data_IF_331470127136
#
_entry.id   IF_331470127136
#
_cell.length_a   1.000
_cell.length_b   1.000
_cell.length_c   1.000
_cell.angle_alpha   90.00
_cell.angle_beta   90.00
_cell.angle_gamma   90.00
#
_symmetry.space_group_name_H-M   'P 1'
#
loop_
_entity.id
_entity.type
_entity.pdbx_description
1 polymer ?
#
# COMPACT_ATOMS: atom_id res chain seq x y z
N UNK A 1 14.63 -5.99 3.34
CA UNK A 1 12.66 -5.88 3.89
C UNK A 1 12.13 -6.60 2.27
N UNK A 2 10.66 -6.67 2.67
CA UNK A 2 10.26 -7.07 1.44
C UNK A 2 8.15 -6.20 1.61
N UNK A 3 8.11 -5.76 -0.14
CA UNK A 3 7.45 -4.76 0.23
C UNK A 3 6.18 -5.48 -1.10
N UNK A 4 5.20 -5.76 -0.72
CA UNK A 4 3.38 -6.11 -1.59
C UNK A 4 2.92 -5.05 -2.13
N UNK A 5 3.25 -5.01 -3.38
CA UNK A 5 2.55 -4.10 -4.05
C UNK A 5 0.80 -4.73 -4.56
N UNK A 6 0.33 -3.97 -4.69
CA UNK A 6 -1.17 -4.26 -5.42
C UNK A 6 -1.44 -3.42 -5.88
N UNK A 7 -1.80 -3.18 -7.21
CA UNK A 7 -2.15 -2.34 -8.31
C UNK A 7 -2.02 -2.62 -9.59
N UNK A 8 -3.89 -2.16 -9.87
CA UNK A 8 -4.19 -2.83 -11.03
C UNK A 8 -3.28 -2.06 -12.68
N UNK A 9 -2.94 -1.27 -12.19
CA UNK A 9 -1.80 -0.49 -12.76
C UNK A 9 -0.16 -0.95 -13.09
N UNK A 10 -0.22 -1.52 -14.33
CA UNK A 10 1.11 -2.71 -14.26
C UNK A 10 2.11 -1.32 -14.46
N UNK A 11 2.18 -0.23 -15.33
CA UNK A 11 3.50 0.70 -15.51
C UNK A 11 3.60 1.30 -14.12
N UNK A 12 2.60 1.36 -12.81
CA UNK A 12 2.70 2.24 -11.96
C UNK A 12 3.57 0.61 -10.84
N UNK A 13 3.26 -0.21 -11.22
CA UNK A 13 3.76 -1.58 -10.65
C UNK A 13 5.08 -1.87 -11.06
N UNK A 14 5.50 -1.51 -12.29
CA UNK A 14 6.94 -1.40 -12.43
C UNK A 14 7.74 -0.15 -12.09
N UNK A 15 7.23 0.69 -11.85
CA UNK A 15 8.11 2.18 -11.62
C UNK A 15 8.47 1.72 -10.13
N UNK A 16 7.14 1.60 -9.21
CA UNK A 16 7.69 1.39 -8.01
C UNK A 16 8.06 0.21 -7.65
N UNK A 17 8.34 -0.75 -8.30
CA UNK A 17 8.96 -1.92 -7.96
C UNK A 17 10.67 -1.62 -8.49
N UNK A 18 10.84 -0.79 -9.16
CA UNK A 18 12.23 -0.43 -9.43
C UNK A 18 12.67 0.68 -8.35
N UNK A 19 12.15 1.32 -7.81
CA UNK A 19 12.67 2.15 -7.04
C UNK A 19 12.58 1.94 -5.54
N UNK A 20 11.72 0.59 -5.29
CA UNK A 20 12.30 -0.17 -4.06
C UNK A 20 13.18 -0.98 -4.12
N UNK A 21 13.40 -1.73 -5.24
CA UNK A 21 14.74 -2.39 -5.39
C UNK A 21 16.28 -1.19 -5.19
N UNK A 22 16.29 -0.18 -5.17
CA UNK A 22 17.38 0.77 -5.26
C UNK A 22 17.79 1.05 -4.03
N UNK A 23 16.55 0.84 -2.96
CA UNK A 23 16.70 0.93 -1.39
C UNK A 23 16.79 -0.43 -1.13
N UNK A 24 17.18 -1.44 -1.74
CA UNK A 24 17.03 -3.04 -1.41
C UNK A 24 15.90 -3.49 -0.70
N UNK A 25 14.79 -3.44 -1.41
CA UNK A 25 13.84 -3.84 -1.45
C UNK A 25 13.40 -5.41 -2.13
N UNK A 26 12.70 -5.94 -1.86
CA UNK A 26 12.41 -7.58 -2.14
C UNK A 26 11.02 -7.00 -2.54
N UNK A 27 10.19 -7.09 -3.73
CA UNK A 27 9.15 -6.23 -3.59
C UNK A 27 8.19 -8.00 -4.71
N UNK A 28 7.14 -8.00 -4.30
CA UNK A 28 5.81 -9.15 -4.88
C UNK A 28 4.73 -7.99 -5.39
N UNK A 29 4.56 -8.36 -6.59
CA UNK A 29 3.69 -7.40 -7.19
C UNK A 29 2.38 -8.29 -7.48
N UNK A 30 1.13 -7.80 -7.33
CA UNK A 30 0.20 -8.66 -7.75
C UNK A 30 -1.30 -7.28 -8.36
N UNK A 31 -1.72 -7.51 -8.99
CA UNK A 31 -2.57 -7.12 -9.67
C UNK A 31 -4.09 -7.02 -9.31
N UNK A 32 -4.52 -8.06 -8.19
CA UNK A 32 -5.61 -8.12 -8.08
C UNK A 32 -5.56 -8.93 -6.78
N UNK A 33 -6.90 -9.19 -6.13
CA UNK A 33 -7.00 -9.86 -4.76
C UNK A 33 -6.45 -11.10 -5.21
N UNK A 34 -7.01 -11.81 -6.16
CA UNK A 34 -6.80 -14.01 -6.43
C UNK A 34 -4.99 -13.58 -6.68
N UNK A 35 -4.22 -12.70 -7.37
CA UNK A 35 -2.76 -12.47 -7.61
C UNK A 35 -2.53 -12.36 -6.57
N UNK A 36 -2.64 -11.34 -5.35
CA UNK A 36 -1.95 -11.35 -4.33
C UNK A 36 -2.01 -12.55 -3.26
N UNK A 37 -3.21 -13.54 -3.24
CA UNK A 37 -3.51 -14.76 -2.09
C UNK A 37 -2.56 -15.73 -3.38
N UNK A 38 -2.31 -15.75 -4.35
CA UNK A 38 -1.62 -16.42 -5.24
C UNK A 38 0.30 -16.62 -5.06
N UNK A 39 0.10 -15.24 -4.56
CA UNK A 39 1.47 -14.92 -3.42
C UNK A 39 2.05 -16.39 -2.64
N UNK A 40 1.63 -16.83 -1.92
CA UNK A 40 1.74 -17.58 -1.09
C UNK A 40 1.86 -17.01 0.26
N UNK A 41 2.69 -17.61 0.99
CA UNK A 41 2.92 -17.24 2.17
C UNK A 41 4.05 -16.12 2.39
N UNK A 42 4.78 -15.47 1.69
CA UNK A 42 5.74 -14.85 1.51
C UNK A 42 5.04 -13.81 1.76
N UNK A 43 3.75 -13.37 1.42
CA UNK A 43 3.06 -12.11 1.36
C UNK A 43 2.74 -11.54 2.93
N UNK A 44 2.75 -12.86 3.73
CA UNK A 44 2.70 -12.27 5.34
C UNK A 44 3.81 -11.83 5.80
N UNK A 45 4.90 -12.27 5.21
CA UNK A 45 6.13 -12.11 6.18
C UNK A 45 6.76 -10.96 5.63
N UNK A 46 6.16 -9.90 4.99
CA UNK A 46 6.00 -8.85 4.28
C UNK A 46 6.32 -7.80 5.45
N UNK A 47 7.44 -6.63 5.51
CA UNK A 47 7.04 -5.43 6.00
C UNK A 47 6.22 -4.77 5.89
N UNK A 48 6.21 -4.20 4.04
CA UNK A 48 5.30 -3.34 3.85
C UNK A 48 3.79 -3.88 2.72
N UNK A 49 3.00 -3.55 3.15
CA UNK A 49 1.94 -3.57 1.89
C UNK A 49 1.41 -2.50 1.45
N UNK A 50 1.58 -1.67 0.08
CA UNK A 50 0.52 -0.41 -0.66
C UNK A 50 -0.56 -1.17 -1.59
N UNK A 51 -1.50 -0.89 -1.21
CA UNK A 51 -2.67 -1.59 -2.01
C UNK A 51 -3.05 -0.34 -2.97
N UNK A 52 -3.70 -0.39 -3.78
CA UNK A 52 -4.37 0.26 -4.68
C UNK A 52 -6.05 -0.12 -4.43
N UNK A 53 -6.78 1.08 -3.75
CA UNK A 53 -8.23 1.17 -3.08
C UNK A 53 -8.86 0.47 -3.86
N UNK A 54 -8.95 1.02 -5.27
CA UNK A 54 -9.71 0.68 -6.51
C UNK A 54 -9.21 -0.34 -7.25
N UNK A 55 -9.30 -1.79 -7.35
CA UNK A 55 -8.49 -2.90 -8.12
C UNK A 55 -9.50 -3.13 -9.77
N UNK A 56 -10.33 -1.80 -10.31
CA UNK A 56 -11.61 -1.82 -11.18
C UNK A 56 -13.05 -2.58 -10.81
N UNK A 57 -13.63 -1.85 -11.88
CA UNK A 57 -15.58 -2.43 -11.33
C UNK A 57 -15.10 -4.02 -11.87
N UNK A 58 -16.19 -4.24 -10.48
CA UNK A 58 -16.97 -5.75 -10.53
C UNK A 58 -15.73 -6.39 -9.66
N UNK A 59 -14.48 -5.81 -9.70
CA UNK A 59 -13.16 -6.63 -8.69
C UNK A 59 -12.93 -6.05 -7.36
N UNK A 60 -12.48 -7.19 -6.00
CA UNK A 60 -12.51 -7.19 -5.09
C UNK A 60 -11.24 -5.71 -4.85
N UNK A 61 -11.55 -4.62 -3.85
CA UNK A 61 -11.01 -3.49 -3.99
C UNK A 61 -9.61 -3.63 -2.91
N UNK A 62 -8.95 -2.26 -2.61
CA UNK A 62 -7.97 -3.17 -2.11
C UNK A 62 -7.94 -3.27 -0.40
N UNK A 63 -9.51 -2.20 -0.23
CA UNK A 63 -9.77 -2.65 1.55
C UNK A 63 -10.38 -4.13 1.71
N UNK A 64 -10.76 -4.94 0.39
CA UNK A 64 -11.10 -6.29 0.77
C UNK A 64 -9.62 -7.33 0.66
N UNK A 65 -8.37 -6.51 0.60
CA UNK A 65 -7.27 -6.92 0.69
C UNK A 65 -6.85 -6.64 1.56
N UNK A 66 -7.39 -6.11 2.40
CA UNK A 66 -6.56 -5.49 3.55
C UNK A 66 -6.79 -6.03 4.69
N UNK A 67 -8.79 -6.69 4.83
CA UNK A 67 -9.26 -7.57 5.22
C UNK A 67 -8.58 -8.51 5.30
N UNK A 68 -8.32 -9.56 4.19
CA UNK A 68 -8.12 -10.80 4.35
C UNK A 68 -6.56 -10.51 4.86
N UNK A 69 -5.41 -9.68 4.39
CA UNK A 69 -4.18 -9.82 5.47
C UNK A 69 -4.28 -9.24 6.47
N UNK A 70 -4.72 -8.38 6.99
CA UNK A 70 -4.90 -8.54 8.36
C UNK A 70 -5.59 -9.98 9.19
N UNK A 71 -6.93 -10.91 8.31
CA UNK A 71 -7.37 -12.22 8.90
C UNK A 71 -6.34 -13.33 9.06
N UNK A 72 -5.25 -13.10 7.73
CA UNK A 72 -4.07 -13.95 8.14
C UNK A 72 -2.75 -13.54 8.92
N UNK A 73 -2.92 -12.70 9.54
CA UNK A 73 -1.89 -12.25 10.91
C UNK A 73 -1.12 -11.11 10.09
N UNK A 74 -0.99 -10.42 9.00
CA UNK A 74 -0.15 -9.82 8.12
C UNK A 74 0.08 -8.79 9.66
N UNK A 75 1.55 -8.47 9.53
CA UNK A 75 2.30 -7.40 10.78
C UNK A 75 2.58 -6.27 10.29
N UNK A 76 2.82 -6.39 8.85
CA UNK A 76 3.96 -5.02 8.49
C UNK A 76 2.86 -4.16 8.16
N UNK A 77 3.47 -3.21 7.82
CA UNK A 77 2.84 -1.21 7.77
C UNK A 77 1.95 -1.95 6.40
N UNK A 78 0.67 -0.71 6.70
CA UNK A 78 -0.34 -0.80 5.53
C UNK A 78 -0.26 0.69 5.08
N UNK A 79 -0.37 0.62 3.29
CA UNK A 79 -0.85 1.99 3.01
C UNK A 79 -1.32 1.74 1.36
N UNK A 80 -2.53 2.57 1.61
CA UNK A 80 -3.66 2.69 0.65
C UNK A 80 -2.74 3.98 0.14
N UNK A 81 -3.16 3.09 -1.32
CA UNK A 81 -2.98 4.51 -2.48
C UNK A 81 -4.30 4.62 -3.13
N UNK A 82 -4.86 5.79 -3.60
CA UNK A 82 -5.93 6.49 -4.14
C UNK A 82 -6.14 7.58 -5.47
N UNK A 83 -6.45 7.21 -6.58
CA UNK A 83 -6.89 8.63 -7.49
C UNK A 83 -8.11 8.83 -7.15
N UNK A 84 -8.96 8.62 -6.41
CA UNK A 84 -10.46 8.81 -6.42
C UNK A 84 -10.34 10.38 -5.15
N UNK A 85 -11.70 10.97 -5.02
CA UNK A 85 -11.29 11.71 -3.98
C UNK A 85 -12.00 11.43 -2.34
N UNK A 86 -11.62 11.98 -1.46
CA UNK A 86 -11.84 11.48 -0.44
C UNK A 86 -13.15 11.48 -0.37
N UNK A 87 -14.34 12.08 -0.74
CA UNK A 87 -15.39 11.36 -0.53
C UNK A 87 -16.30 10.69 -1.25
N UNK A 88 -15.10 9.97 -2.14
CA UNK A 88 -15.80 8.63 -2.53
C UNK A 88 -15.78 7.34 -1.54
N UNK A 89 -16.93 6.54 -1.22
CA UNK A 89 -16.75 5.39 -0.58
C UNK A 89 -15.66 4.48 -0.27
N UNK A 90 -15.46 4.46 -0.71
CA UNK A 90 -13.89 3.33 -0.28
C UNK A 90 -13.26 4.03 0.29
N UNK A 91 -12.77 5.26 -0.63
CA UNK A 91 -11.72 6.45 0.19
C UNK A 91 -11.72 6.52 1.55
N UNK A 92 -13.52 7.00 1.86
CA UNK A 92 -13.83 7.17 2.75
C UNK A 92 -13.62 5.96 4.34
N UNK A 93 -13.86 4.81 3.81
CA UNK A 93 -13.74 3.79 4.09
C UNK A 93 -12.64 3.10 4.96
N UNK A 94 -12.18 3.43 4.25
CA UNK A 94 -10.00 3.27 4.31
C UNK A 94 -9.70 4.07 5.09
N UNK A 95 -9.97 5.32 5.10
CA UNK A 95 -9.84 6.45 6.26
C UNK A 95 -9.56 6.15 7.52
N UNK A 96 -10.93 5.29 8.08
CA UNK A 96 -11.58 4.93 8.77
C UNK A 96 -10.51 3.70 9.67
N UNK A 97 -9.67 2.91 8.76
CA UNK A 97 -9.15 2.02 9.66
C UNK A 97 -7.89 2.18 10.29
N UNK A 98 -7.69 1.43 11.29
CA UNK A 98 -6.63 1.74 12.05
C UNK A 98 -5.72 1.44 11.97
N UNK A 99 -4.97 0.72 10.94
CA UNK A 99 -3.64 0.37 10.80
C UNK A 99 -3.08 0.59 9.38
N UNK A 100 -3.85 1.71 9.03
CA UNK A 100 -3.37 2.36 7.44
C UNK A 100 -3.65 3.40 7.27
N UNK A 101 -2.79 4.01 6.33
CA UNK A 101 -2.28 5.39 5.97
C UNK A 101 -2.91 5.65 4.27
N UNK A 102 -3.11 5.99 3.75
CA UNK A 102 -4.15 6.62 2.53
C UNK A 102 -2.92 7.77 2.41
N UNK A 103 -2.80 7.21 1.00
CA UNK A 103 -2.26 8.48 0.01
C UNK A 103 -2.99 8.40 -0.83
N UNK A 104 -2.82 9.82 -1.93
CA UNK A 104 -3.35 9.98 -3.11
C UNK A 104 -2.58 10.02 -4.00
N UNK A 105 -3.00 10.15 -5.40
CA UNK A 105 -2.50 9.33 -6.77
C UNK A 105 -2.42 10.53 -7.31
N UNK A 106 -2.01 11.30 -7.97
CA UNK A 106 -0.38 10.95 -8.82
C UNK A 106 0.61 11.41 -7.26
N UNK A 107 1.70 10.54 -6.64
CA UNK A 107 2.09 10.15 -6.01
C UNK A 107 3.81 10.36 -6.48
N UNK A 108 4.41 11.65 -6.12
CA UNK A 108 5.83 11.47 -5.67
C UNK A 108 6.67 10.35 -5.47
N UNK A 109 7.19 9.69 -6.52
CA UNK A 109 8.39 8.56 -5.28
C UNK A 109 9.13 8.28 -4.96
N UNK A 110 9.73 10.05 -4.17
CA UNK A 110 10.30 9.99 -2.92
C UNK A 110 9.28 9.80 -1.79
N UNK A 111 8.53 10.62 -1.87
CA UNK A 111 7.40 10.85 -0.99
C UNK A 111 7.00 9.49 -0.40
N UNK A 112 6.49 8.92 -2.00
CA UNK A 112 6.06 7.24 -1.19
C UNK A 112 7.33 5.97 -0.56
N UNK A 113 8.22 6.50 -0.87
CA UNK A 113 9.56 5.69 -0.62
C UNK A 113 9.71 6.03 1.12
N UNK A 114 9.86 7.45 1.31
CA UNK A 114 9.85 8.16 2.61
C UNK A 114 8.52 7.14 3.53
N UNK A 115 7.40 7.28 3.31
CA UNK A 115 6.35 6.63 3.89
C UNK A 115 6.35 4.93 4.06
N UNK A 116 7.21 4.22 3.16
CA UNK A 116 7.08 2.98 2.80
C UNK A 116 8.31 2.52 4.14
N UNK A 117 8.84 3.65 4.18
CA UNK A 117 10.55 3.20 5.49
C UNK A 117 10.08 3.88 6.50
N UNK A 118 8.99 4.40 6.73
CA UNK A 118 8.85 5.10 8.00
C UNK A 118 9.53 6.41 8.21
N UNK A 119 9.82 7.05 7.57
CA UNK A 119 10.70 8.23 7.25
C UNK A 119 9.48 9.13 6.85
N UNK A 120 9.74 10.84 7.73
CA UNK A 120 8.85 11.29 7.34
C UNK A 120 7.91 12.44 8.19
N UNK A 121 7.35 12.92 7.91
CA UNK A 121 7.15 13.43 8.48
C UNK A 121 6.70 13.59 9.96
N UNK A 122 7.38 13.41 10.13
CA UNK A 122 7.10 13.15 10.65
C UNK A 122 7.58 13.28 11.23
N UNK A 123 7.89 13.64 11.63
CA UNK A 123 8.29 13.25 11.70
C UNK A 123 8.21 13.86 11.95
N UNK A 124 8.44 13.93 12.18
CA UNK A 124 8.10 14.18 12.69
C UNK A 124 7.96 14.73 12.26
N UNK A 125 8.09 15.04 13.06
CA UNK A 125 7.99 15.15 12.99
C UNK A 125 6.77 15.61 12.38
N UNK A 126 6.75 15.57 12.64
CA UNK A 126 6.46 15.55 12.19
C UNK A 126 5.91 15.48 11.63
N UNK A 127 6.25 16.42 12.39
CA UNK A 127 5.23 15.93 11.96
C UNK A 127 4.49 15.68 11.62
N UNK A 128 5.10 16.17 12.45
CA UNK A 128 4.61 15.76 12.58
C UNK A 128 4.27 14.84 12.62
N UNK A 129 4.93 16.12 12.66
CA UNK A 129 4.75 14.87 12.42
C UNK A 129 4.36 14.59 12.46
N UNK A 130 4.51 14.54 12.62
CA UNK A 130 4.05 14.02 12.74
C UNK A 130 3.57 13.63 12.83
N UNK A 131 3.60 13.52 12.82
CA UNK A 131 3.80 12.68 12.93
C UNK A 131 3.37 12.76 12.65
N UNK A 132 4.00 12.80 12.95
CA UNK A 132 3.64 11.91 13.02
C UNK A 132 3.38 12.01 13.01
#
# INVERSE_FOLDING_TARGET
MTAVLLDDDTDLLEILSELLKERHFRCLLARSLAELKALGPEVLAADVAVLDINLGAGQPSGIDAYDWLLGQGFAGRLLFLTGHAHAHPLVAQAERLNRATVLDKPLDGQVLLDRIMGVGAGSGLDGHVTTA
#
